data_IF_845751516001
#
_entry.id   IF_845751516001
#
_cell.length_a   1.000
_cell.length_b   1.000
_cell.length_c   1.000
_cell.angle_alpha   90.00
_cell.angle_beta   90.00
_cell.angle_gamma   90.00
#
_symmetry.space_group_name_H-M   'P 1'
#
loop_
_entity.id
_entity.type
_entity.pdbx_description
1 polymer ?
#
# COMPACT_ATOMS: atom_id res chain seq x y z
N UNK A 1 -13.62 3.55 8.50
CA UNK A 1 -12.56 3.86 9.02
C UNK A 1 -12.37 5.00 8.08
N UNK A 2 -11.57 6.30 9.02
CA UNK A 2 -10.62 7.12 8.33
C UNK A 2 -8.94 6.79 7.95
N UNK A 3 -8.40 6.33 7.36
CA UNK A 3 -7.14 5.65 7.32
C UNK A 3 -6.31 6.95 7.46
N UNK A 4 -6.12 8.16 7.37
CA UNK A 4 -5.03 9.07 7.53
C UNK A 4 -5.00 8.98 9.10
N UNK A 5 -5.99 8.51 9.83
CA UNK A 5 -5.16 8.30 11.05
C UNK A 5 -4.72 7.54 11.41
N UNK A 6 -4.57 6.42 10.40
CA UNK A 6 -3.33 4.91 10.82
C UNK A 6 -2.33 5.59 10.30
N UNK A 7 -2.17 6.15 9.38
CA UNK A 7 -1.06 5.98 8.38
C UNK A 7 0.70 5.87 9.00
N UNK A 8 0.64 6.41 10.21
CA UNK A 8 1.89 6.08 11.06
C UNK A 8 2.07 4.64 11.40
N UNK A 9 1.05 3.79 11.46
CA UNK A 9 1.79 2.03 11.55
C UNK A 9 1.98 1.72 9.93
N UNK A 10 1.92 2.07 8.98
CA UNK A 10 2.22 1.84 8.04
C UNK A 10 3.75 1.83 7.74
N UNK A 11 4.62 2.87 8.44
CA UNK A 11 5.85 2.78 8.58
C UNK A 11 6.47 1.49 8.97
N UNK A 12 7.58 0.65 8.13
CA UNK A 12 7.90 -0.88 8.04
C UNK A 12 6.62 -1.90 7.29
N UNK A 13 5.57 -1.14 7.10
CA UNK A 13 4.48 -2.12 6.31
C UNK A 13 4.79 -2.40 4.64
N UNK A 14 4.04 -2.99 4.28
CA UNK A 14 4.02 -3.47 2.86
C UNK A 14 3.29 -2.89 1.91
N UNK A 15 3.67 -2.53 0.06
CA UNK A 15 2.79 -2.62 -0.47
C UNK A 15 2.72 -3.51 -1.36
N UNK A 16 2.06 -4.34 -0.99
CA UNK A 16 1.88 -5.69 -1.40
C UNK A 16 1.34 -6.12 -2.85
N UNK A 17 0.31 -5.01 -3.58
CA UNK A 17 -0.61 -5.13 -4.61
C UNK A 17 -0.80 -4.23 -5.48
N UNK A 18 -0.60 -3.53 -6.63
CA UNK A 18 -1.23 -2.27 -7.23
C UNK A 18 -1.90 -2.95 -8.51
N UNK A 19 -3.36 -2.54 -8.49
CA UNK A 19 -4.57 -2.78 -9.27
C UNK A 19 -5.07 -1.92 -10.26
N UNK A 20 -4.96 -1.49 -11.38
CA UNK A 20 -5.68 -0.81 -12.03
C UNK A 20 -7.17 -0.86 -12.53
N UNK A 21 -7.89 0.17 -12.53
CA UNK A 21 -9.29 -0.48 -12.72
C UNK A 21 -9.70 0.96 -13.56
N UNK A 22 -10.40 0.53 -14.39
CA UNK A 22 -10.67 1.80 -15.70
C UNK A 22 -10.71 3.07 -15.08
N UNK A 23 -10.72 3.76 -14.15
CA UNK A 23 -10.71 4.96 -13.59
C UNK A 23 -9.76 5.48 -12.52
N UNK A 24 -9.46 3.82 -11.92
CA UNK A 24 -8.99 4.41 -10.36
C UNK A 24 -7.54 3.14 -10.35
N UNK A 25 -7.38 3.51 -8.94
CA UNK A 25 -5.96 2.51 -8.61
C UNK A 25 -6.28 1.89 -7.56
N UNK A 26 -6.18 0.45 -6.74
CA UNK A 26 -6.51 -0.03 -5.93
C UNK A 26 -4.97 -0.29 -5.48
N UNK A 27 -4.51 -0.24 -4.10
CA UNK A 27 -3.39 -0.13 -3.63
C UNK A 27 -3.78 -1.37 -2.32
N UNK A 28 -3.23 -2.72 -2.37
CA UNK A 28 -3.04 -3.68 -1.50
C UNK A 28 -2.09 -3.56 -0.31
N UNK A 29 -2.62 -2.85 0.72
CA UNK A 29 -1.40 -2.33 2.08
C UNK A 29 -1.62 -3.20 3.18
N UNK A 30 -0.56 -3.28 3.86
CA UNK A 30 -0.15 -4.02 5.24
C UNK A 30 1.07 -3.22 6.10
N UNK A 31 -0.18 -2.91 7.24
CA UNK A 31 1.18 -2.19 8.68
C UNK A 31 2.24 -3.13 8.65
N UNK A 32 2.99 -2.09 9.74
CA UNK A 32 3.77 -2.84 10.72
C UNK A 32 2.42 -3.55 11.55
N UNK A 33 3.06 -4.51 12.77
CA UNK A 33 2.36 -5.11 13.95
C UNK A 33 2.11 -3.53 14.54
N UNK A 34 1.59 -3.64 14.99
CA UNK A 34 0.35 -2.34 16.33
C UNK A 34 -0.02 -3.06 17.30
N UNK A 35 0.38 -2.96 18.75
CA UNK A 35 0.21 -3.25 19.82
C UNK A 35 -1.49 -3.14 20.00
N UNK A 36 -2.22 -3.73 20.72
CA UNK A 36 -3.62 -3.59 20.25
C UNK A 36 -3.67 -2.78 21.39
N UNK A 37 -3.38 -2.36 22.42
CA UNK A 37 -3.39 -0.92 23.18
C UNK A 37 -3.12 0.45 22.98
N UNK A 38 -2.44 0.27 21.38
CA UNK A 38 -2.24 1.65 20.82
C UNK A 38 -3.58 1.77 19.82
N UNK A 39 -4.27 1.38 19.39
CA UNK A 39 -5.65 1.51 19.19
C UNK A 39 -7.24 0.90 19.19
N UNK A 40 -7.83 1.99 19.32
CA UNK A 40 -8.88 2.37 20.17
C UNK A 40 -10.02 1.03 19.74
N UNK A 41 -10.02 0.05 18.15
CA UNK A 41 -11.40 -0.52 17.55
C UNK A 41 -10.39 -2.07 16.83
N UNK A 42 -9.58 -2.60 18.62
CA UNK A 42 -8.90 -3.34 17.95
C UNK A 42 -9.53 -4.86 16.72
N UNK A 43 -10.73 -4.59 16.95
CA UNK A 43 -11.83 -5.57 15.32
C UNK A 43 -11.13 -5.27 14.32
N UNK A 44 -10.23 -4.05 13.74
CA UNK A 44 -9.98 -3.92 12.82
C UNK A 44 -8.32 -4.37 12.55
N UNK A 45 -8.01 -4.99 13.51
CA UNK A 45 -6.23 -5.88 13.36
C UNK A 45 -7.07 -6.90 12.87
N UNK A 46 -5.75 -7.52 11.98
CA UNK A 46 -5.49 -8.75 11.55
C UNK A 46 -5.44 -10.06 13.25
N UNK A 47 -5.24 -11.02 12.45
CA UNK A 47 -4.67 -11.62 13.35
C UNK A 47 -3.23 -12.23 13.92
N UNK A 48 -2.36 -11.06 12.98
CA UNK A 48 -0.66 -10.56 13.42
C UNK A 48 -0.69 -9.40 13.97
N UNK A 49 -2.18 -8.83 14.32
CA UNK A 49 -2.54 -7.37 14.72
C UNK A 49 -1.46 -6.42 13.95
N UNK A 50 -1.86 -6.68 12.49
CA UNK A 50 -1.56 -5.57 11.47
C UNK A 50 -3.38 -5.29 10.59
N UNK A 51 -2.65 -3.76 10.41
CA UNK A 51 -3.90 -3.16 9.74
C UNK A 51 -3.59 -4.06 8.75
N UNK A 52 -4.93 -4.61 7.47
CA UNK A 52 -4.61 -5.10 6.18
C UNK A 52 -5.85 -4.61 5.12
N UNK A 53 -5.82 -4.19 4.41
CA UNK A 53 -6.67 -4.22 3.64
C UNK A 53 -6.65 -3.49 2.16
N UNK A 54 -7.47 -2.79 1.31
CA UNK A 54 -7.17 -1.80 0.33
C UNK A 54 -7.64 -0.31 0.15
N UNK A 55 -6.51 0.34 -0.17
CA UNK A 55 -6.81 1.70 -0.26
C UNK A 55 -7.20 2.12 -2.02
N UNK A 56 -8.61 2.12 -1.91
CA UNK A 56 -9.18 2.21 -2.97
C UNK A 56 -9.09 3.83 -3.50
N UNK A 57 -8.61 4.81 -4.87
CA UNK A 57 -8.16 6.03 -5.24
C UNK A 57 -9.01 5.75 -6.45
N UNK A 58 -10.25 6.47 -6.40
CA UNK A 58 -11.32 6.71 -7.98
C UNK A 58 -10.93 7.95 -8.27
N UNK A 59 -11.21 7.74 -9.43
CA UNK A 59 -10.53 8.99 -10.36
C UNK A 59 -9.61 9.69 -10.49
N UNK A 60 -8.43 8.78 -11.05
CA UNK A 60 -7.27 9.21 -10.52
C UNK A 60 -7.07 10.38 -11.34
N UNK A 61 -6.45 11.24 -11.76
CA UNK A 61 -6.07 12.64 -12.31
C UNK A 61 -4.41 12.40 -12.64
N UNK A 62 -3.97 12.28 -11.68
CA UNK A 62 -2.28 12.19 -12.19
C UNK A 62 -1.92 11.80 -10.78
N UNK A 63 -0.53 10.87 -11.59
CA UNK A 63 0.74 10.21 -10.83
C UNK A 63 1.90 11.22 -11.19
N UNK A 64 2.42 11.05 -9.89
CA UNK A 64 3.89 11.56 -10.03
C UNK A 64 4.52 10.71 -9.38
N UNK A 65 5.51 10.35 -10.03
CA UNK A 65 7.03 9.28 -9.64
C UNK A 65 8.06 10.18 -9.47
N UNK A 66 9.00 9.96 -8.41
CA UNK A 66 9.95 10.83 -8.11
C UNK A 66 9.63 12.47 -8.80
N UNK A 67 9.12 13.15 -8.11
CA UNK A 67 7.95 14.46 -8.86
C UNK A 67 8.14 14.49 -9.92
N UNK A 68 8.29 13.52 -10.89
CA UNK A 68 7.85 13.60 -12.39
C UNK A 68 6.32 12.65 -12.67
N UNK A 69 5.65 13.97 -13.77
CA UNK A 69 4.11 13.24 -14.40
C UNK A 69 4.94 11.52 -14.81
N UNK A 70 4.21 10.81 -14.43
CA UNK A 70 3.95 9.11 -14.43
C UNK A 70 2.71 9.41 -15.80
N UNK A 71 3.30 8.66 -17.33
CA UNK A 71 2.59 8.79 -18.38
C UNK A 71 2.41 7.03 -18.96
N UNK A 72 2.62 6.30 -17.98
CA UNK A 72 2.83 4.94 -18.74
C UNK A 72 1.12 4.02 -17.25
N UNK A 73 1.86 2.81 -17.92
CA UNK A 73 0.76 1.83 -16.78
C UNK A 73 1.93 1.84 -15.36
N UNK A 74 0.65 2.00 -14.38
CA UNK A 74 0.96 1.72 -13.15
C UNK A 74 0.91 0.49 -12.34
N UNK A 75 2.29 0.18 -12.26
CA UNK A 75 2.50 -1.35 -11.47
C UNK A 75 3.52 -1.49 -10.59
N UNK A 76 3.76 -2.41 -9.83
CA UNK A 76 4.76 -2.55 -8.83
C UNK A 76 5.95 -2.98 -10.06
N UNK A 77 6.63 -2.35 -9.24
CA UNK A 77 8.34 -2.12 -9.96
C UNK A 77 9.01 -3.54 -9.89
N UNK A 78 8.88 -4.06 -8.39
CA UNK A 78 9.76 -5.28 -7.66
C UNK A 78 9.13 -6.19 -6.76
N UNK A 79 9.57 -7.03 -6.94
CA UNK A 79 8.89 -8.04 -5.98
C UNK A 79 8.16 -7.84 -4.93
N UNK A 80 8.65 -7.23 -3.89
CA UNK A 80 8.85 -6.47 -2.59
C UNK A 80 8.58 -4.62 -2.42
N UNK A 81 8.03 -4.36 -1.78
CA UNK A 81 7.52 -3.21 -1.63
C UNK A 81 7.50 -2.45 0.04
N UNK A 82 8.62 -1.95 0.68
CA UNK A 82 8.61 -1.76 1.36
C UNK A 82 7.95 -0.36 1.98
N UNK A 83 7.12 0.15 2.90
CA UNK A 83 6.44 1.43 2.75
C UNK A 83 7.28 2.24 4.19
N UNK A 84 8.36 3.39 3.69
CA UNK A 84 9.37 4.53 4.32
C UNK A 84 7.81 5.48 5.18
N UNK A 85 6.87 6.12 4.15
CA UNK A 85 6.35 6.68 4.68
C UNK A 85 5.26 6.78 4.11
N UNK A 86 4.01 7.09 4.39
CA UNK A 86 2.36 7.01 4.39
C UNK A 86 1.85 8.47 4.38
N UNK A 87 1.30 9.20 3.66
CA UNK A 87 0.45 10.08 4.12
C UNK A 87 -1.03 10.12 3.01
N UNK A 88 -2.20 10.59 3.51
CA UNK A 88 -3.12 10.30 3.00
C UNK A 88 -3.54 12.23 3.38
N UNK A 89 -4.09 12.81 2.26
CA UNK A 89 -4.45 13.87 2.10
C UNK A 89 -6.49 13.78 1.66
N UNK A 90 -7.23 14.90 1.49
CA UNK A 90 -8.30 14.69 0.67
C UNK A 90 -8.50 14.02 -0.52
N UNK A 91 -7.65 14.93 -1.23
CA UNK A 91 -7.28 14.06 -3.02
C UNK A 91 -6.17 13.86 -3.56
N UNK A 92 -5.42 13.44 -2.45
CA UNK A 92 -3.62 12.90 -2.18
C UNK A 92 -3.64 12.29 -1.53
N UNK A 93 -2.38 10.84 -2.10
CA UNK A 93 -2.03 10.33 -1.53
C UNK A 93 -1.01 10.12 -1.86
N UNK A 94 -0.02 10.10 -0.58
CA UNK A 94 1.49 9.62 -1.13
C UNK A 94 2.47 8.81 -0.26
N UNK A 95 3.32 8.47 -0.84
CA UNK A 95 3.85 7.01 -0.39
C UNK A 95 5.64 7.24 -1.07
N UNK A 96 6.14 6.93 -0.29
CA UNK A 96 8.00 6.34 -0.26
C UNK A 96 8.17 5.16 -0.05
N UNK A 97 8.11 4.43 -0.75
CA UNK A 97 8.88 3.19 -0.87
C UNK A 97 10.17 2.44 -1.34
N UNK A 98 10.68 1.70 -0.30
CA UNK A 98 11.98 1.38 -0.79
C UNK A 98 11.80 -0.34 -1.43
N UNK A 99 12.02 -0.30 -2.45
CA UNK A 99 11.60 -1.09 -3.29
C UNK A 99 13.10 -2.44 -3.19
N UNK A 100 12.64 -3.55 -3.54
CA UNK A 100 13.16 -4.85 -3.52
C UNK A 100 13.04 -6.14 -4.31
N UNK A 101 14.15 -6.69 -4.64
CA UNK A 101 14.28 -8.06 -5.11
C UNK A 101 14.57 -9.10 -4.86
N UNK A 102 13.72 -10.08 -4.85
CA UNK A 102 14.24 -11.75 -4.65
C UNK A 102 15.28 -12.83 -5.42
N UNK A 103 15.97 -13.54 -5.06
CA UNK A 103 17.06 -14.09 -5.97
C UNK A 103 15.71 -15.08 -6.97
N UNK A 104 16.13 -15.02 -8.60
CA UNK A 104 17.58 -15.15 -8.90
C UNK A 104 17.72 -13.95 -9.26
N UNK A 105 16.84 -12.42 -9.32
CA UNK A 105 16.96 -11.50 -9.80
C UNK A 105 18.42 -10.78 -8.84
N UNK A 106 18.78 -9.60 -9.58
CA UNK A 106 20.62 -9.35 -9.13
C UNK A 106 19.54 -8.64 -8.25
N UNK A 107 19.98 -8.43 -6.92
CA UNK A 107 19.68 -7.73 -6.06
C UNK A 107 19.79 -6.34 -5.84
N UNK A 108 18.70 -5.78 -5.90
CA UNK A 108 18.14 -4.31 -6.72
C UNK A 108 17.42 -3.10 -5.27
N UNK A 109 18.09 -2.51 -4.59
CA UNK A 109 17.55 -1.65 -3.66
C UNK A 109 17.28 -0.37 -3.98
N UNK A 110 16.23 0.38 -4.46
CA UNK A 110 15.67 1.55 -5.32
C UNK A 110 14.73 1.85 -4.17
N UNK A 111 14.45 3.14 -4.24
CA UNK A 111 13.75 4.17 -3.78
C UNK A 111 12.79 4.84 -4.40
N UNK A 112 11.26 4.76 -4.50
CA UNK A 112 10.13 5.65 -5.35
C UNK A 112 9.14 6.28 -4.01
N UNK A 113 9.33 7.84 -4.77
CA UNK A 113 8.41 8.64 -4.25
C UNK A 113 7.40 8.25 -4.94
N UNK A 114 5.78 8.07 -4.76
CA UNK A 114 4.79 8.19 -5.35
C UNK A 114 3.79 9.31 -4.77
N UNK A 115 3.40 9.68 -5.96
CA UNK A 115 2.31 11.22 -5.46
C UNK A 115 0.91 10.88 -6.08
N UNK A 116 -0.08 10.75 -5.65
CA UNK A 116 -1.51 10.32 -6.60
C UNK A 116 -2.07 11.27 -6.10
N UNK A 117 -3.37 12.06 -7.05
CA UNK A 117 -4.46 12.77 -7.11
C UNK A 117 -5.46 11.93 -7.59
N UNK A 118 -6.61 12.22 -6.63
CA UNK A 118 -7.58 11.82 -7.13
C UNK A 118 -8.56 12.67 -6.25
N UNK A 119 -10.27 11.74 -7.09
CA UNK A 119 -11.63 12.27 -6.28
C UNK A 119 -11.75 11.89 -4.87
N UNK A 120 -11.74 10.85 -5.30
CA UNK A 120 -12.44 10.02 -4.07
C UNK A 120 -11.17 8.84 -3.39
N UNK A 121 -11.23 8.78 -1.97
CA UNK A 121 -10.05 7.92 -1.08
C UNK A 121 -10.68 7.42 -0.23
N UNK A 122 -11.09 6.18 -0.86
CA UNK A 122 -11.28 5.28 0.84
C UNK A 122 -10.78 4.12 1.25
N UNK A 123 -10.92 3.31 2.24
CA UNK A 123 -10.37 1.85 2.25
C UNK A 123 -11.30 1.25 2.79
N UNK A 124 -10.77 -0.14 2.54
CA UNK A 124 -11.80 -1.07 2.70
C UNK A 124 -10.92 -2.12 3.48
N UNK A 125 -11.26 -2.38 4.81
CA UNK A 125 -10.40 -3.52 5.68
C UNK A 125 -10.69 -4.98 5.06
N UNK A 126 -9.65 -5.58 5.23
CA UNK A 126 -9.82 -7.10 4.41
C UNK A 126 -9.74 -7.81 5.75
N UNK A 127 -10.23 -9.34 5.58
CA UNK A 127 -10.26 -10.01 6.51
C UNK A 127 -8.39 -10.85 5.82
N UNK A 128 -8.39 -11.48 7.16
CA UNK A 128 -7.08 -12.54 7.21
C UNK A 128 -7.28 -13.57 6.17
N UNK A 129 -8.68 -14.15 5.63
CA UNK A 129 -8.94 -15.12 5.07
C UNK A 129 -8.58 -14.58 3.44
N UNK A 130 -8.57 -13.08 2.55
CA UNK A 130 -8.40 -12.83 1.96
C UNK A 130 -7.04 -12.48 1.57
N UNK A 131 -6.42 -12.16 2.56
CA UNK A 131 -4.91 -11.66 2.25
C UNK A 131 -4.02 -12.94 2.10
N UNK A 132 -4.27 -13.99 2.20
CA UNK A 132 -3.71 -15.47 1.43
C UNK A 132 -3.28 -15.54 0.22
N UNK A 133 -4.28 -14.45 -0.79
CA UNK A 133 -3.74 -14.76 -2.31
C UNK A 133 -2.42 -13.73 -2.41
N UNK A 134 -2.26 -12.94 -1.50
CA UNK A 134 -1.02 -11.74 -1.81
C UNK A 134 0.16 -12.39 -1.01
N UNK A 135 0.03 -13.60 -0.59
CA UNK A 135 1.75 -13.81 0.45
C UNK A 135 2.35 -14.89 -1.09
N UNK A 136 3.96 -14.78 -0.67
CA UNK A 136 4.74 -15.59 -1.51
C UNK A 136 3.67 -16.98 -2.06
N UNK A 137 3.49 -17.43 -3.47
CA UNK A 137 3.51 -18.50 -3.92
C UNK A 137 4.32 -19.72 -2.75
N UNK A 138 4.14 -20.14 -1.78
CA UNK A 138 4.45 -21.29 -1.31
C UNK A 138 3.94 -22.95 -1.97
N UNK A 139 4.06 -22.75 -2.98
CA UNK A 139 3.22 -23.96 -3.83
C UNK A 139 4.83 -25.07 -3.40
N UNK A 140 4.39 -25.92 -2.57
CA UNK A 140 5.25 -27.66 -1.79
C UNK A 140 5.41 -27.66 -3.71
#
# INVERSE_FOLDING_TARGET
>A
MNIADYTAFFHDGSLLAIDIEDKGITLTLESAEIDPNEIEDVKILSKSNTLFGKLHLKNVKSIKLNRKIYTGVFHKFYDDGEILDFEVYPNEIFLLIEWSTFPPKSKTNDVSRIEIETDEIYWENMSWAEGYKFGPNVND
#
